data_IF_040538784179
#
_entry.id   IF_040538784179
#
_cell.length_a   1.000
_cell.length_b   1.000
_cell.length_c   1.000
_cell.angle_alpha   90.00
_cell.angle_beta   90.00
_cell.angle_gamma   90.00
#
_symmetry.space_group_name_H-M   'P 1'
#
loop_
_entity.id
_entity.type
_entity.pdbx_description
1 polymer ?
#
# COMPACT_ATOMS: atom_id res chain seq x y z
N UNK A 1 -24.63 5.11 -30.21
CA UNK A 1 -24.57 3.71 -29.08
C UNK A 1 -25.72 4.61 -28.16
N UNK A 2 -26.56 3.32 -27.95
CA UNK A 2 -27.98 3.98 -27.02
C UNK A 2 -27.88 4.47 -25.81
N UNK A 3 -28.29 5.24 -24.86
CA UNK A 3 -28.29 5.72 -23.60
C UNK A 3 -28.08 4.82 -22.48
N UNK A 4 -28.84 3.78 -22.74
CA UNK A 4 -29.12 2.38 -22.04
C UNK A 4 -28.12 1.76 -21.84
N UNK A 5 -27.15 1.81 -22.50
CA UNK A 5 -25.92 1.28 -22.95
C UNK A 5 -24.97 1.63 -21.64
N UNK A 6 -24.82 3.19 -22.07
CA UNK A 6 -24.11 4.09 -21.23
C UNK A 6 -24.28 3.60 -19.78
N UNK A 7 -25.29 3.96 -19.34
CA UNK A 7 -25.81 3.68 -18.04
C UNK A 7 -25.51 2.26 -17.40
N UNK A 8 -26.09 1.18 -18.27
CA UNK A 8 -25.01 0.08 -17.43
C UNK A 8 -23.89 -0.32 -17.47
N UNK A 9 -23.16 0.65 -18.24
CA UNK A 9 -21.69 0.34 -18.41
C UNK A 9 -21.36 1.02 -17.17
N UNK A 10 -21.48 2.06 -17.09
CA UNK A 10 -21.33 3.18 -15.92
C UNK A 10 -21.89 2.69 -14.37
N UNK A 11 -22.87 1.89 -14.46
CA UNK A 11 -23.37 1.13 -13.21
C UNK A 11 -22.69 0.13 -12.86
N UNK A 12 -22.00 -0.65 -14.23
CA UNK A 12 -21.16 -1.58 -13.76
C UNK A 12 -19.93 -1.62 -13.44
N UNK A 13 -19.19 -0.59 -14.07
CA UNK A 13 -17.50 -0.07 -13.84
C UNK A 13 -17.27 1.24 -13.16
N UNK A 14 -18.39 2.20 -13.23
CA UNK A 14 -17.96 3.74 -12.96
C UNK A 14 -17.22 3.70 -11.23
N UNK A 15 -17.70 2.50 -10.43
CA UNK A 15 -17.40 2.35 -9.18
C UNK A 15 -16.51 1.56 -8.96
N UNK A 16 -16.08 0.84 -9.93
CA UNK A 16 -14.82 -0.43 -9.99
C UNK A 16 -13.90 0.19 -10.11
N UNK A 17 -13.35 1.05 -10.67
CA UNK A 17 -12.16 2.14 -10.79
C UNK A 17 -12.13 2.94 -9.45
N UNK A 18 -12.60 3.51 -8.96
CA UNK A 18 -12.84 3.84 -7.89
C UNK A 18 -12.57 3.47 -7.00
N UNK A 19 -13.35 2.18 -6.60
CA UNK A 19 -12.82 1.14 -5.06
C UNK A 19 -11.61 0.57 -5.43
N UNK A 20 -11.01 0.39 -6.42
CA UNK A 20 -9.38 -0.19 -6.90
C UNK A 20 -8.30 1.40 -6.37
N UNK A 21 -8.62 2.17 -7.22
CA UNK A 21 -7.71 3.26 -6.97
C UNK A 21 -7.91 3.85 -5.00
N UNK A 22 -8.73 3.49 -4.66
CA UNK A 22 -8.83 3.57 -3.01
C UNK A 22 -8.16 2.40 -2.38
N UNK A 23 -8.32 0.82 -3.17
CA UNK A 23 -7.25 -0.12 -2.74
C UNK A 23 -6.00 0.05 -2.73
N UNK A 24 -5.82 0.44 -3.97
CA UNK A 24 -3.99 0.93 -4.38
C UNK A 24 -3.72 2.11 -3.26
N UNK A 25 -4.08 3.16 -2.92
CA UNK A 25 -3.71 3.73 -2.11
C UNK A 25 -3.44 3.19 -0.39
N UNK A 26 -4.79 2.48 -0.07
CA UNK A 26 -4.30 1.83 0.97
C UNK A 26 -3.21 1.20 1.37
N UNK A 27 -3.14 -0.08 -0.28
CA UNK A 27 -1.68 -1.11 0.24
C UNK A 27 -0.41 0.03 0.17
N UNK A 28 -0.35 1.32 -0.62
CA UNK A 28 1.09 2.45 -0.76
C UNK A 28 1.05 2.85 0.37
N UNK A 29 0.00 3.25 0.85
CA UNK A 29 0.21 3.28 2.81
C UNK A 29 0.87 2.54 3.51
N UNK A 30 0.24 0.68 3.28
CA UNK A 30 0.88 -0.12 4.39
C UNK A 30 1.54 -0.43 4.13
N UNK A 31 2.57 -0.57 2.61
CA UNK A 31 3.93 -0.56 2.24
C UNK A 31 4.83 0.36 2.91
N UNK A 32 4.28 1.65 2.38
CA UNK A 32 5.22 2.75 2.90
C UNK A 32 5.52 2.78 5.07
N UNK A 33 4.41 1.90 5.45
CA UNK A 33 4.58 1.98 7.04
C UNK A 33 5.48 0.55 7.42
N UNK A 34 5.31 -0.32 6.44
CA UNK A 34 6.08 -1.61 7.13
C UNK A 34 7.68 -1.59 6.27
N UNK A 35 7.85 -0.88 5.39
CA UNK A 35 9.34 -0.41 5.24
C UNK A 35 9.76 0.71 5.83
N UNK A 36 9.42 1.52 7.02
CA UNK A 36 9.64 2.53 7.70
C UNK A 36 9.33 1.67 9.03
N UNK A 37 8.72 0.57 10.00
CA UNK A 37 9.18 -0.18 10.98
C UNK A 37 10.16 -1.63 10.47
N UNK A 38 10.49 -1.87 9.31
CA UNK A 38 11.50 -2.91 9.27
C UNK A 38 12.91 -2.41 8.95
N UNK A 39 12.83 -1.18 8.71
CA UNK A 39 13.87 -0.11 8.55
C UNK A 39 14.52 0.40 10.13
N UNK A 40 13.66 0.54 11.18
CA UNK A 40 13.84 0.57 12.23
C UNK A 40 14.19 -0.64 13.12
N UNK A 41 13.68 -1.76 13.14
CA UNK A 41 14.18 -3.05 13.25
C UNK A 41 15.30 -3.12 12.86
N UNK A 42 15.69 -3.08 11.54
CA UNK A 42 16.84 -3.17 11.15
C UNK A 42 17.64 -2.40 11.52
N UNK A 43 18.14 -1.26 12.15
CA UNK A 43 18.70 -0.51 12.59
C UNK A 43 19.01 -0.82 14.16
N UNK A 44 18.15 -0.98 15.12
CA UNK A 44 18.38 -1.91 16.09
C UNK A 44 19.00 -2.67 16.53
N UNK A 45 18.61 -3.51 15.51
CA UNK A 45 19.11 -5.26 15.46
C UNK A 45 21.28 -4.58 15.02
N UNK A 46 20.94 -3.77 13.82
CA UNK A 46 22.47 -3.43 13.67
C UNK A 46 23.72 -2.41 14.70
N UNK A 47 22.68 -1.96 15.77
CA UNK A 47 23.13 -1.07 16.81
C UNK A 47 23.36 -2.28 17.72
N UNK A 48 22.78 -3.16 18.12
CA UNK A 48 23.02 -4.46 19.02
C UNK A 48 24.10 -5.22 18.75
N UNK A 49 24.09 -5.48 17.75
CA UNK A 49 25.59 -6.06 17.43
C UNK A 49 26.84 -5.80 16.79
N UNK A 50 26.70 -4.48 16.88
CA UNK A 50 28.41 -3.22 16.78
C UNK A 50 28.66 -3.31 18.27
N UNK A 51 27.67 -3.58 19.12
CA UNK A 51 27.50 -3.19 20.98
C UNK A 51 28.33 -4.72 21.46
N UNK A 52 27.46 -5.61 20.59
CA UNK A 52 28.13 -7.15 20.79
C UNK A 52 29.84 -7.56 20.53
N UNK A 53 29.73 -7.23 19.60
CA UNK A 53 31.19 -6.96 18.92
C UNK A 53 32.07 -6.31 19.01
N UNK A 54 32.18 -5.14 19.98
CA UNK A 54 33.22 -4.51 20.72
C UNK A 54 33.38 -4.25 21.73
N UNK A 55 32.75 -5.78 22.97
CA UNK A 55 32.83 -6.31 24.06
C UNK A 55 34.10 -7.52 23.80
#
# INVERSE_FOLDING_TARGET
MSSATFYKWRAKFGGMDASMMARLKELEDENRRLKKMYAEERLKADILKEAIEKW
#
